data_IF_367542174553
#
_entry.id   IF_367542174553
#
_cell.length_a   1.000
_cell.length_b   1.000
_cell.length_c   1.000
_cell.angle_alpha   90.00
_cell.angle_beta   90.00
_cell.angle_gamma   90.00
#
_symmetry.space_group_name_H-M   'P 1'
#
loop_
_entity.id
_entity.type
_entity.pdbx_description
1 polymer ?
#
# COMPACT_ATOMS: atom_id res chain seq x y z
N UNK A 1 68.64 -72.15 10.69
CA UNK A 1 68.05 -72.01 9.26
C UNK A 1 68.06 -70.64 9.12
N UNK A 2 68.83 -70.30 7.64
CA UNK A 2 67.70 -70.22 6.17
C UNK A 2 66.08 -69.82 6.29
N UNK A 3 65.14 -68.74 6.20
CA UNK A 3 65.53 -68.13 5.06
C UNK A 3 64.44 -67.06 5.16
N UNK A 4 64.04 -65.55 5.07
CA UNK A 4 64.93 -65.16 3.46
C UNK A 4 64.86 -63.39 3.65
N UNK A 5 65.36 -63.15 3.00
CA UNK A 5 65.40 -61.37 2.45
C UNK A 5 64.33 -61.02 1.80
N UNK A 6 64.05 -59.74 1.78
CA UNK A 6 63.84 -58.73 0.70
C UNK A 6 63.28 -57.19 1.49
N UNK A 7 63.96 -56.13 0.36
CA UNK A 7 63.52 -54.79 0.95
C UNK A 7 61.86 -54.26 -0.02
N UNK A 8 61.48 -53.52 0.74
CA UNK A 8 60.91 -52.36 0.28
C UNK A 8 61.01 -50.90 1.50
N UNK A 9 61.01 -49.94 0.37
CA UNK A 9 61.18 -48.51 0.49
C UNK A 9 60.06 -47.84 1.18
N UNK A 10 60.44 -46.73 2.29
CA UNK A 10 59.42 -46.23 3.03
C UNK A 10 59.10 -45.03 2.50
N UNK A 11 57.78 -44.87 1.57
CA UNK A 11 57.17 -43.84 1.18
C UNK A 11 56.08 -42.51 2.06
N UNK A 12 57.12 -41.83 2.91
CA UNK A 12 56.32 -40.59 3.50
C UNK A 12 55.27 -39.87 2.62
N UNK A 13 53.72 -40.45 2.48
CA UNK A 13 52.82 -39.94 2.03
C UNK A 13 52.55 -39.00 3.40
N UNK A 14 52.90 -37.55 2.96
CA UNK A 14 52.23 -35.97 4.12
C UNK A 14 50.56 -36.21 4.33
N UNK A 15 50.31 -36.52 5.58
CA UNK A 15 48.79 -35.99 5.90
C UNK A 15 48.83 -34.76 5.88
N UNK A 16 47.83 -34.10 4.64
CA UNK A 16 47.19 -32.75 5.05
C UNK A 16 46.08 -33.16 5.50
N UNK A 17 45.99 -32.72 6.90
CA UNK A 17 45.17 -32.39 7.83
C UNK A 17 44.27 -31.31 7.44
N UNK A 18 43.54 -31.48 6.18
CA UNK A 18 42.63 -30.15 6.18
C UNK A 18 41.14 -30.59 6.67
N UNK A 19 41.23 -29.53 7.48
CA UNK A 19 40.20 -29.26 8.79
C UNK A 19 38.89 -29.56 7.99
N UNK A 20 38.52 -30.48 7.54
CA UNK A 20 37.60 -31.48 7.13
C UNK A 20 36.52 -30.69 8.06
N UNK A 21 35.48 -29.82 7.20
CA UNK A 21 34.16 -29.26 8.10
C UNK A 21 33.27 -30.72 7.59
N UNK A 22 32.75 -31.65 8.36
CA UNK A 22 32.07 -32.66 7.89
C UNK A 22 30.88 -32.25 7.21
N UNK A 23 30.60 -33.04 5.99
CA UNK A 23 29.43 -32.84 4.95
C UNK A 23 28.58 -33.41 5.48
N UNK A 24 27.59 -31.88 5.78
CA UNK A 24 26.00 -32.19 6.52
C UNK A 24 25.19 -33.48 5.36
N UNK A 25 25.23 -34.53 6.55
CA UNK A 25 24.46 -35.64 5.98
C UNK A 25 22.71 -35.33 5.52
N UNK A 26 22.25 -34.18 5.81
CA UNK A 26 20.93 -33.73 5.64
C UNK A 26 20.17 -34.12 4.17
N UNK A 27 21.43 -34.19 3.27
CA UNK A 27 20.79 -34.66 1.80
C UNK A 27 20.42 -35.89 1.40
N UNK A 28 20.83 -36.70 2.34
CA UNK A 28 20.96 -38.56 2.58
C UNK A 28 19.72 -38.83 2.75
N UNK A 29 18.90 -38.21 3.73
CA UNK A 29 17.24 -38.56 3.83
C UNK A 29 16.65 -37.24 3.62
N UNK A 30 16.56 -36.22 3.43
CA UNK A 30 16.06 -35.35 3.18
C UNK A 30 16.37 -34.76 1.30
N UNK A 31 15.57 -35.34 0.43
CA UNK A 31 15.77 -35.16 -0.80
C UNK A 31 15.68 -33.53 -1.50
N UNK A 32 15.73 -32.90 -0.98
CA UNK A 32 16.08 -31.12 -1.32
C UNK A 32 17.18 -30.47 -2.57
N UNK A 33 16.45 -29.66 -2.98
CA UNK A 33 17.54 -28.84 -4.16
C UNK A 33 16.96 -27.48 -3.72
N UNK A 34 18.37 -26.84 -3.00
CA UNK A 34 19.26 -25.86 -2.93
C UNK A 34 18.89 -24.72 -4.07
N UNK A 35 18.56 -23.51 -4.44
CA UNK A 35 18.03 -22.76 -5.45
C UNK A 35 18.24 -21.57 -4.47
N UNK A 36 18.28 -20.04 -6.19
CA UNK A 36 17.80 -18.87 -5.88
C UNK A 36 19.32 -18.44 -5.12
N UNK A 37 19.34 -17.48 -4.47
CA UNK A 37 20.08 -16.64 -3.58
C UNK A 37 21.39 -16.98 -2.65
N UNK A 38 20.51 -18.49 -2.12
CA UNK A 38 21.31 -18.73 -0.85
C UNK A 38 21.86 -20.66 -1.50
N UNK A 39 21.37 -20.35 -2.49
CA UNK A 39 22.00 -22.23 -3.16
C UNK A 39 23.26 -22.95 -2.70
N UNK A 40 24.24 -22.27 -2.38
CA UNK A 40 25.37 -22.67 -2.11
C UNK A 40 25.72 -22.11 -0.36
N UNK A 41 24.78 -22.09 0.41
CA UNK A 41 24.63 -22.65 1.77
C UNK A 41 24.31 -24.11 2.12
N UNK A 42 25.12 -24.39 3.25
CA UNK A 42 25.31 -25.54 4.10
C UNK A 42 23.94 -25.47 4.66
N UNK A 43 23.02 -26.35 4.69
CA UNK A 43 21.66 -26.80 5.57
C UNK A 43 21.84 -26.49 6.75
N UNK A 44 22.76 -26.29 7.77
CA UNK A 44 22.80 -26.05 8.77
C UNK A 44 23.08 -24.46 8.94
N UNK A 45 23.54 -23.54 8.18
CA UNK A 45 23.70 -22.18 7.91
C UNK A 45 22.13 -21.55 8.03
N UNK A 46 21.01 -22.12 7.99
CA UNK A 46 19.61 -21.82 7.90
C UNK A 46 19.16 -23.01 9.11
N UNK A 47 19.23 -23.70 9.21
CA UNK A 47 18.35 -25.05 10.12
C UNK A 47 19.36 -24.63 11.18
N UNK A 48 20.21 -23.79 11.89
CA UNK A 48 21.21 -24.01 13.26
C UNK A 48 21.96 -25.38 13.52
N UNK A 49 21.65 -26.74 14.16
CA UNK A 49 21.88 -27.53 14.06
C UNK A 49 21.41 -29.04 14.44
N UNK A 50 21.48 -29.67 13.89
CA UNK A 50 21.05 -31.38 13.92
C UNK A 50 20.64 -31.53 14.69
N UNK A 51 21.12 -31.62 16.22
CA UNK A 51 20.21 -31.40 17.50
C UNK A 51 19.55 -30.75 18.32
N UNK A 52 19.33 -29.70 17.12
CA UNK A 52 18.32 -28.48 17.55
C UNK A 52 17.47 -27.92 16.04
N UNK A 53 17.46 -28.50 15.45
CA UNK A 53 17.09 -28.16 14.29
C UNK A 53 15.70 -27.30 13.80
N UNK A 54 16.05 -26.08 13.33
CA UNK A 54 14.39 -25.40 12.89
C UNK A 54 13.60 -25.54 11.81
N UNK A 55 12.70 -25.84 12.11
CA UNK A 55 11.79 -26.04 11.10
C UNK A 55 11.57 -25.14 9.74
N UNK A 56 11.33 -24.07 10.33
CA UNK A 56 11.11 -22.97 9.72
C UNK A 56 12.31 -21.47 10.01
N UNK A 57 13.61 -21.93 9.23
CA UNK A 57 14.39 -20.53 10.17
C UNK A 57 13.75 -19.23 9.39
N UNK A 58 13.06 -19.07 8.58
CA UNK A 58 12.65 -17.50 7.86
C UNK A 58 11.27 -17.28 8.62
N UNK A 59 10.83 -17.73 9.35
CA UNK A 59 9.67 -17.57 10.70
C UNK A 59 10.15 -16.39 11.27
N UNK A 60 8.80 -15.24 11.64
CA UNK A 60 8.80 -14.44 12.59
C UNK A 60 8.56 -14.37 14.21
N UNK A 61 8.40 -15.56 14.42
CA UNK A 61 8.58 -16.67 15.71
C UNK A 61 10.29 -16.89 15.77
N UNK A 62 10.13 -15.69 17.35
CA UNK A 62 11.91 -15.93 17.49
C UNK A 62 12.95 -14.78 16.42
N UNK A 63 12.11 -13.98 15.64
CA UNK A 63 12.67 -12.94 14.90
C UNK A 63 13.31 -13.65 13.60
N UNK A 64 13.19 -14.69 13.20
CA UNK A 64 13.96 -15.30 12.00
C UNK A 64 15.83 -15.38 12.23
N UNK A 65 15.72 -15.30 13.50
CA UNK A 65 17.12 -15.68 13.97
C UNK A 65 18.11 -16.01 12.88
N UNK A 66 18.06 -17.44 12.55
CA UNK A 66 19.15 -17.78 11.30
C UNK A 66 19.27 -16.66 9.92
N UNK A 67 18.43 -16.07 9.67
CA UNK A 67 18.48 -15.30 8.55
C UNK A 67 18.65 -14.15 8.90
N UNK A 68 18.90 -13.57 10.19
CA UNK A 68 19.43 -12.81 10.88
C UNK A 68 21.16 -11.99 11.15
N UNK A 69 21.12 -13.69 11.25
CA UNK A 69 22.81 -13.89 11.59
C UNK A 69 23.75 -13.28 10.78
N UNK A 70 23.42 -13.47 9.95
CA UNK A 70 23.71 -12.49 8.50
C UNK A 70 23.15 -11.03 7.92
N UNK A 71 21.73 -11.58 7.92
CA UNK A 71 21.27 -10.04 7.74
C UNK A 71 20.75 -9.32 8.74
N UNK A 72 22.07 -8.79 9.05
CA UNK A 72 22.07 -8.16 11.04
C UNK A 72 20.70 -6.85 10.77
N UNK A 73 20.09 -6.86 11.88
CA UNK A 73 18.86 -5.65 11.87
C UNK A 73 17.93 -6.03 11.42
N UNK A 74 17.72 -7.24 10.16
CA UNK A 74 16.47 -6.82 9.23
C UNK A 74 15.31 -7.68 10.24
N UNK A 75 15.77 -7.95 11.59
CA UNK A 75 14.16 -8.36 12.31
C UNK A 75 13.36 -7.40 12.64
N UNK A 76 14.01 -6.34 12.96
CA UNK A 76 12.96 -5.52 12.91
C UNK A 76 11.87 -5.05 12.44
N UNK A 77 12.16 -5.61 11.03
CA UNK A 77 10.96 -5.32 9.94
C UNK A 77 9.54 -5.90 10.74
N UNK A 78 9.53 -6.80 11.83
CA UNK A 78 8.55 -7.49 12.69
C UNK A 78 7.64 -6.35 13.67
N UNK A 79 8.70 -5.32 13.97
CA UNK A 79 8.29 -4.35 14.96
C UNK A 79 7.33 -3.29 14.19
N UNK A 80 7.46 -3.13 13.00
CA UNK A 80 7.07 -2.26 11.92
C UNK A 80 5.32 -2.23 11.79
N UNK A 81 4.57 -1.02 11.20
CA UNK A 81 2.91 -1.42 11.24
C UNK A 81 2.67 -2.47 10.27
N UNK A 82 3.81 -2.76 9.25
CA UNK A 82 3.04 -3.91 8.33
C UNK A 82 3.37 -5.23 8.86
N UNK A 83 3.71 -5.39 9.55
CA UNK A 83 3.92 -6.69 10.52
C UNK A 83 2.96 -6.61 11.92
N UNK A 84 3.29 -5.64 13.02
CA UNK A 84 2.19 -5.14 13.98
C UNK A 84 1.08 -5.15 13.35
N UNK A 85 0.31 -4.07 12.44
CA UNK A 85 -0.66 -3.95 12.33
C UNK A 85 -1.43 -2.74 13.39
N UNK A 86 -0.75 -2.34 13.94
CA UNK A 86 -1.49 -1.24 15.32
C UNK A 86 -2.24 -0.07 14.82
N UNK A 87 -1.72 0.55 13.83
CA UNK A 87 -3.00 1.17 13.60
C UNK A 87 -4.31 0.36 12.85
N UNK A 88 -4.23 -0.54 12.24
CA UNK A 88 -5.59 -0.78 11.76
C UNK A 88 -6.43 -1.69 13.59
N UNK A 89 -5.73 -2.07 14.49
CA UNK A 89 -5.73 -2.52 15.45
C UNK A 89 -6.84 -1.50 16.04
N UNK A 90 -5.89 -0.51 16.66
CA UNK A 90 -6.59 0.81 17.77
C UNK A 90 -7.83 1.36 16.86
N UNK A 91 -7.92 1.49 14.98
CA UNK A 91 -9.42 1.70 14.66
C UNK A 91 -10.09 0.83 14.86
N UNK A 92 -9.70 -0.43 14.47
CA UNK A 92 -11.24 -1.51 14.84
C UNK A 92 -11.40 -1.22 16.50
N UNK A 93 -10.54 -1.06 17.25
CA UNK A 93 -11.01 -0.86 18.93
C UNK A 93 -11.55 0.26 19.02
N UNK A 94 -11.27 1.62 18.69
CA UNK A 94 -11.88 2.46 18.98
C UNK A 94 -13.28 3.02 17.99
N UNK A 95 -13.34 2.94 16.99
CA UNK A 95 -14.39 2.41 15.68
C UNK A 95 -15.71 1.12 16.06
N UNK A 96 -15.35 -0.17 16.27
CA UNK A 96 -16.01 -1.19 16.70
C UNK A 96 -16.42 -1.55 17.91
N UNK A 97 -15.77 -1.96 18.87
CA UNK A 97 -15.34 -2.27 20.17
C UNK A 97 -17.16 -2.05 20.57
N UNK A 98 -17.79 -1.02 20.12
CA UNK A 98 -19.38 -1.00 20.78
C UNK A 98 -20.12 -1.92 20.66
N UNK A 99 -20.17 -2.34 18.91
CA UNK A 99 -21.15 -2.73 18.16
C UNK A 99 -20.53 -4.01 18.11
N UNK A 100 -19.19 -4.80 17.34
CA UNK A 100 -18.53 -5.67 17.76
C UNK A 100 -17.23 -6.03 18.58
N UNK A 101 -16.72 -6.43 19.19
CA UNK A 101 -15.25 -6.20 19.81
C UNK A 101 -14.73 -7.48 19.07
N UNK A 102 -14.91 -8.18 18.69
CA UNK A 102 -14.38 -9.25 18.06
C UNK A 102 -14.24 -8.80 16.45
N UNK A 103 -14.65 -8.08 15.98
CA UNK A 103 -14.47 -7.17 14.42
C UNK A 103 -13.27 -7.12 14.03
N UNK A 104 -12.27 -7.04 14.70
CA UNK A 104 -10.53 -6.94 14.22
C UNK A 104 -10.28 -8.34 14.05
N UNK A 105 -10.42 -9.53 14.67
CA UNK A 105 -10.54 -11.00 14.85
C UNK A 105 -11.14 -11.46 13.60
N UNK A 106 -12.25 -11.00 13.35
CA UNK A 106 -13.12 -11.77 12.12
C UNK A 106 -12.38 -11.29 11.02
N UNK A 107 -12.11 -9.78 10.66
CA UNK A 107 -12.07 -8.98 9.22
C UNK A 107 -10.82 -8.51 9.52
N UNK A 108 -10.05 -8.91 9.93
CA UNK A 108 -8.61 -8.84 9.58
C UNK A 108 -7.24 -9.50 9.59
N UNK A 109 -7.86 -11.31 10.04
CA UNK A 109 -6.53 -11.78 10.07
C UNK A 109 -5.92 -12.22 8.96
N UNK A 110 -6.16 -11.95 7.69
CA UNK A 110 -5.81 -12.48 6.74
C UNK A 110 -4.26 -12.01 6.09
N UNK A 111 -4.18 -10.38 6.50
CA UNK A 111 -2.83 -9.86 5.89
C UNK A 111 -2.10 -9.32 6.71
N UNK A 112 -1.13 -10.26 7.33
CA UNK A 112 0.28 -9.59 8.32
C UNK A 112 1.09 -10.91 8.28
N UNK A 113 2.44 -10.14 8.20
CA UNK A 113 3.78 -10.77 7.59
C UNK A 113 4.13 -11.79 8.60
N UNK A 114 4.20 -13.06 8.29
CA UNK A 114 4.24 -14.22 9.25
C UNK A 114 5.79 -14.64 8.96
N UNK A 115 6.75 -14.27 8.14
CA UNK A 115 8.24 -14.50 7.98
C UNK A 115 8.81 -13.55 6.71
N UNK A 116 10.40 -13.81 6.84
CA UNK A 116 10.70 -13.23 5.35
C UNK A 116 10.70 -13.66 4.39
N UNK A 117 10.26 -15.06 3.93
CA UNK A 117 9.48 -15.26 2.73
C UNK A 117 7.95 -14.83 2.41
N UNK A 118 7.58 -14.04 2.83
CA UNK A 118 6.40 -13.21 2.34
C UNK A 118 6.85 -12.53 1.17
N UNK A 119 7.91 -11.70 1.47
CA UNK A 119 8.40 -10.83 0.49
C UNK A 119 9.61 -11.67 -0.71
N UNK A 120 10.21 -12.41 -0.35
CA UNK A 120 11.43 -13.02 -0.61
C UNK A 120 10.65 -14.20 -1.76
N UNK A 121 10.93 -13.93 -2.83
CA UNK A 121 10.64 -15.15 -3.85
C UNK A 121 10.72 -16.66 -3.64
N UNK A 122 9.93 -17.71 -4.35
CA UNK A 122 10.41 -19.11 -3.82
C UNK A 122 9.04 -19.28 -2.81
N UNK A 123 10.20 -20.49 -2.03
CA UNK A 123 9.61 -21.11 -0.94
C UNK A 123 10.83 -22.32 -0.26
N UNK A 124 10.62 -22.82 0.91
CA UNK A 124 11.60 -23.54 1.62
C UNK A 124 13.21 -23.48 1.11
N UNK A 125 13.53 -24.21 0.57
CA UNK A 125 14.91 -24.53 0.05
C UNK A 125 15.19 -23.93 -1.50
N UNK A 126 14.15 -22.81 -1.90
CA UNK A 126 14.35 -22.10 -3.37
C UNK A 126 14.08 -20.70 -2.68
N UNK A 127 15.14 -19.98 -2.70
CA UNK A 127 14.74 -18.94 -1.77
C UNK A 127 15.69 -17.13 -2.55
N UNK A 128 14.33 -17.07 -3.37
CA UNK A 128 15.20 -15.90 -4.37
C UNK A 128 14.98 -14.65 -3.93
N UNK A 129 14.99 -13.47 -4.71
CA UNK A 129 15.12 -11.91 -4.11
C UNK A 129 13.43 -11.12 -4.09
N UNK A 130 13.35 -10.55 -3.33
CA UNK A 130 12.07 -9.84 -3.15
C UNK A 130 11.29 -9.47 -4.84
N UNK A 131 10.01 -9.49 -4.53
CA UNK A 131 9.51 -9.19 -5.79
C UNK A 131 8.38 -8.47 -5.58
N UNK A 132 7.99 -7.10 -6.46
CA UNK A 132 7.03 -6.60 -6.61
C UNK A 132 5.32 -7.28 -7.04
N UNK A 133 5.11 -8.66 -6.64
CA UNK A 133 4.17 -9.34 -7.20
C UNK A 133 3.64 -10.03 -5.80
N UNK A 134 4.71 -9.83 -4.51
CA UNK A 134 4.48 -10.53 -3.69
C UNK A 134 4.23 -9.66 -2.47
N UNK A 135 4.88 -8.06 -3.41
CA UNK A 135 4.25 -7.32 -2.44
C UNK A 135 2.84 -6.53 -2.21
N UNK A 136 2.69 -7.16 -3.47
CA UNK A 136 1.27 -6.89 -4.03
C UNK A 136 0.04 -7.40 -3.56
N UNK A 137 0.07 -8.92 -2.94
CA UNK A 137 -0.56 -9.37 -1.90
C UNK A 137 -0.83 -8.97 -1.12
N UNK A 138 -0.01 -8.26 -0.37
CA UNK A 138 -1.64 -7.36 0.56
C UNK A 138 -1.25 -6.16 0.27
N UNK A 139 -0.44 -5.34 -0.62
CA UNK A 139 -0.44 -4.07 -0.88
C UNK A 139 -0.99 -3.70 -2.28
N UNK A 140 -2.77 -4.10 -2.10
CA UNK A 140 -3.63 -4.06 -3.09
C UNK A 140 -4.83 -3.22 -3.02
N UNK A 141 -6.17 -3.59 -3.79
CA UNK A 141 -7.28 -3.06 -3.42
C UNK A 141 -7.04 -1.36 -2.68
N UNK A 142 -7.50 -0.93 -2.31
CA UNK A 142 -7.26 0.37 -1.32
C UNK A 142 -6.09 0.70 -1.06
N UNK A 143 -5.31 -0.60 -0.27
CA UNK A 143 -3.93 -0.31 -0.13
C UNK A 143 -3.08 0.08 -1.54
N UNK A 144 -2.05 0.97 -0.57
CA UNK A 144 -1.14 1.69 -1.97
C UNK A 144 -0.01 0.47 -2.42
N UNK A 145 0.13 0.46 -4.34
CA UNK A 145 0.96 -0.91 -4.63
C UNK A 145 0.03 -0.85 -6.25
N UNK A 146 -0.92 -1.17 -5.91
CA UNK A 146 -1.82 -2.03 -7.09
C UNK A 146 -2.21 -0.33 -7.86
N UNK A 147 -2.32 0.55 -7.65
CA UNK A 147 -1.87 2.15 -8.32
C UNK A 147 -0.95 2.16 -9.44
N UNK A 148 0.64 1.97 -8.77
CA UNK A 148 1.41 1.72 -9.34
C UNK A 148 1.45 1.18 -10.96
N UNK A 149 0.85 -0.16 -10.64
CA UNK A 149 0.73 -0.91 -11.93
C UNK A 149 -0.68 -0.36 -12.86
N UNK A 150 -1.23 0.99 -12.51
CA UNK A 150 -2.55 0.89 -13.01
C UNK A 150 -4.16 -0.02 -12.80
N UNK A 151 -4.02 -0.18 -11.53
CA UNK A 151 -5.01 -1.28 -11.39
C UNK A 151 -5.74 -0.41 -10.37
N UNK A 152 -6.96 -0.19 -10.43
CA UNK A 152 -7.97 0.47 -9.54
C UNK A 152 -8.44 -0.66 -9.53
N UNK A 153 -9.17 -0.59 -7.86
CA UNK A 153 -10.09 -1.18 -7.38
C UNK A 153 -11.71 -1.16 -7.97
N UNK A 154 -12.51 -2.02 -8.21
CA UNK A 154 -13.81 -2.30 -8.80
C UNK A 154 -14.64 -2.01 -8.07
N UNK A 155 -16.11 -1.36 -8.16
CA UNK A 155 -16.96 -1.85 -6.87
C UNK A 155 -17.45 -3.06 -6.98
N UNK A 156 -18.19 -3.00 -5.75
CA UNK A 156 -18.17 -4.59 -4.89
C UNK A 156 -19.57 -5.68 -5.31
N UNK A 157 -20.00 -4.77 -5.97
CA UNK A 157 -21.26 -5.63 -6.57
C UNK A 157 -20.73 -6.41 -7.75
N UNK A 158 -21.55 -7.58 -7.96
CA UNK A 158 -21.21 -9.10 -8.32
C UNK A 158 -20.89 -8.28 -9.96
N UNK A 159 -22.14 -7.74 -10.29
CA UNK A 159 -21.98 -6.57 -11.90
C UNK A 159 -21.32 -6.52 -12.39
N UNK A 160 -20.58 -5.89 -11.45
CA UNK A 160 -19.36 -4.97 -12.05
C UNK A 160 -17.86 -5.69 -11.98
N UNK A 161 -17.86 -7.29 -11.21
CA UNK A 161 -16.53 -8.05 -11.28
C UNK A 161 -16.11 -9.05 -12.83
N UNK A 162 -16.26 -7.90 -13.54
CA UNK A 162 -15.58 -8.69 -14.68
C UNK A 162 -14.75 -8.52 -15.25
N UNK A 163 -13.69 -8.98 -16.43
CA UNK A 163 -12.18 -8.23 -17.27
C UNK A 163 -11.42 -8.76 -16.29
N UNK A 164 -9.94 -8.03 -16.87
CA UNK A 164 -8.66 -8.71 -16.35
C UNK A 164 -8.54 -8.64 -14.67
N UNK A 165 -8.20 -9.54 -14.13
CA UNK A 165 -7.97 -10.18 -12.85
C UNK A 165 -6.76 -10.03 -12.37
N UNK A 166 -6.01 -9.52 -11.42
CA UNK A 166 -4.82 -9.58 -10.45
C UNK A 166 -4.92 -10.63 -9.16
N UNK A 167 -4.19 -11.75 -9.05
CA UNK A 167 -3.68 -12.16 -7.65
C UNK A 167 -5.68 -12.48 -7.26
N UNK A 168 -5.82 -12.86 -8.09
CA UNK A 168 -7.89 -13.13 -7.95
C UNK A 168 -8.60 -12.02 -8.23
N UNK A 169 -8.30 -11.02 -7.90
CA UNK A 169 -9.03 -9.97 -7.91
C UNK A 169 -9.30 -8.91 -9.47
N UNK A 170 -10.83 -8.58 -9.63
CA UNK A 170 -10.70 -7.67 -10.98
C UNK A 170 -10.55 -6.53 -10.48
N UNK A 171 -9.82 -5.97 -11.61
CA UNK A 171 -9.65 -4.37 -11.39
C UNK A 171 -10.03 -3.38 -12.57
N UNK A 172 -10.02 -1.95 -12.84
CA UNK A 172 -10.03 -1.53 -13.56
C UNK A 172 -8.92 -0.89 -13.79
N UNK A 173 -8.96 -0.75 -15.09
CA UNK A 173 -7.46 -0.34 -16.25
C UNK A 173 -7.06 1.03 -16.04
N UNK A 174 -6.20 1.35 -15.29
CA UNK A 174 -6.46 2.90 -15.37
C UNK A 174 -4.46 3.14 -16.28
N UNK A 175 -4.23 4.37 -16.12
CA UNK A 175 -2.85 4.95 -16.20
C UNK A 175 -2.12 4.14 -15.30
N UNK A 176 -0.68 3.64 -15.34
CA UNK A 176 -0.02 3.13 -13.98
C UNK A 176 0.92 4.16 -14.07
N UNK A 177 1.82 3.99 -13.24
CA UNK A 177 2.68 5.30 -12.79
C UNK A 177 4.07 5.31 -14.07
N UNK A 178 4.08 6.50 -14.26
CA UNK A 178 5.52 6.61 -15.14
C UNK A 178 6.84 5.81 -15.06
N UNK A 179 6.79 5.62 -13.36
CA UNK A 179 8.47 4.90 -13.12
C UNK A 179 8.10 3.48 -13.46
N UNK A 180 7.06 2.82 -12.99
CA UNK A 180 6.02 1.41 -13.30
C UNK A 180 6.57 1.15 -14.88
N UNK A 181 6.24 2.12 -15.91
CA UNK A 181 6.24 2.17 -17.24
C UNK A 181 7.80 2.32 -17.25
N UNK A 182 8.67 2.52 -16.48
CA UNK A 182 9.78 2.53 -16.92
C UNK A 182 11.03 1.50 -16.11
N UNK A 183 9.96 0.52 -15.85
CA UNK A 183 10.68 -0.65 -15.02
C UNK A 183 11.11 -0.61 -13.90
N UNK A 184 10.66 0.65 -13.14
CA UNK A 184 11.13 0.65 -11.58
C UNK A 184 10.27 -0.79 -10.67
N UNK A 185 10.73 -1.13 -10.20
CA UNK A 185 9.72 -1.79 -8.87
C UNK A 185 9.82 -0.86 -7.67
N UNK A 186 9.27 -1.72 -6.65
CA UNK A 186 8.87 -1.34 -5.11
C UNK A 186 10.17 -0.88 -4.65
N UNK A 187 11.38 -2.24 -4.90
CA UNK A 187 12.29 -1.69 -3.82
C UNK A 187 13.16 -0.15 -4.65
N UNK A 188 13.13 0.10 -5.44
CA UNK A 188 14.17 0.83 -5.98
C UNK A 188 13.84 2.46 -5.31
N UNK A 189 12.50 2.58 -4.66
CA UNK A 189 11.84 3.47 -3.61
C UNK A 189 11.92 2.88 -2.04
N UNK A 190 11.49 1.43 -2.20
CA UNK A 190 10.66 1.16 -0.86
C UNK A 190 12.48 -0.47 -0.55
N UNK A 191 13.69 0.31 0.09
CA UNK A 191 14.58 -0.77 0.12
C UNK A 191 14.15 -1.27 1.46
N UNK A 192 14.88 -2.59 1.10
CA UNK A 192 14.54 -3.41 2.42
C UNK A 192 14.93 -2.85 3.76
N UNK A 193 16.31 -1.86 3.80
CA UNK A 193 17.21 -1.56 4.62
C UNK A 193 15.48 -0.26 5.24
N UNK A 194 15.38 0.10 4.31
CA UNK A 194 14.41 1.68 4.63
C UNK A 194 13.12 0.98 5.84
N UNK A 195 12.74 -0.25 4.92
CA UNK A 195 11.57 -1.30 5.63
C UNK A 195 11.90 -1.59 6.83
N UNK A 196 13.17 -1.83 7.33
CA UNK A 196 13.57 -2.76 8.73
C UNK A 196 13.68 -1.21 9.12
N UNK A 197 14.17 -0.29 9.23
CA UNK A 197 14.12 0.92 9.73
C UNK A 197 12.60 1.63 9.79
N UNK A 198 11.62 0.74 9.76
CA UNK A 198 10.43 1.66 9.77
C UNK A 198 9.95 3.57 8.42
N UNK A 199 10.69 2.91 8.24
CA UNK A 199 10.89 3.85 7.09
C UNK A 199 10.01 3.75 6.17
N UNK A 200 9.35 4.91 5.76
CA UNK A 200 8.39 4.81 4.36
C UNK A 200 8.78 4.66 2.81
N UNK A 201 10.28 5.34 3.09
CA UNK A 201 10.71 5.14 1.31
C UNK A 201 12.35 5.18 2.06
N UNK A 202 13.01 4.70 1.10
CA UNK A 202 14.39 5.12 1.09
C UNK A 202 14.44 6.02 0.54
N UNK A 203 13.76 6.79 -0.19
CA UNK A 203 14.51 7.68 -1.62
C UNK A 203 12.73 8.60 -1.42
N UNK A 204 13.62 10.27 -1.44
CA UNK A 204 12.50 11.55 -1.71
C UNK A 204 12.11 11.50 -3.53
N UNK A 205 11.60 12.17 -3.77
CA UNK A 205 11.63 13.11 -5.35
C UNK A 205 13.08 13.51 -5.56
N UNK A 206 13.24 14.30 -4.99
CA UNK A 206 14.64 15.13 -4.94
C UNK A 206 16.13 14.01 -5.44
N UNK A 207 15.62 12.93 -4.31
CA UNK A 207 16.97 12.18 -4.64
C UNK A 207 17.50 11.96 -6.20
N UNK A 208 16.36 11.86 -6.68
CA UNK A 208 16.58 11.00 -8.45
C UNK A 208 16.45 12.39 -9.30
N UNK A 209 15.32 13.31 -9.03
CA UNK A 209 14.57 14.23 -10.29
C UNK A 209 15.50 15.86 -9.87
N UNK A 210 15.83 16.43 -10.48
CA UNK A 210 16.19 17.40 -10.62
C UNK A 210 15.19 18.33 -11.35
N UNK A 211 14.54 19.69 -10.14
CA UNK A 211 13.88 19.87 -10.70
C UNK A 211 14.00 21.24 -11.57
N UNK A 212 13.58 21.45 -12.93
CA UNK A 212 13.70 22.25 -13.98
C UNK A 212 12.82 23.61 -13.29
N UNK A 213 13.21 24.43 -13.67
CA UNK A 213 12.60 26.00 -13.83
C UNK A 213 11.76 26.24 -14.96
N UNK A 214 11.29 25.33 -16.07
CA UNK A 214 11.17 25.55 -17.60
C UNK A 214 9.47 25.21 -16.83
N UNK A 215 8.53 24.52 -16.31
CA UNK A 215 7.45 24.52 -15.88
C UNK A 215 6.80 25.78 -14.86
N UNK A 216 5.84 26.54 -15.40
CA UNK A 216 5.75 27.52 -14.72
C UNK A 216 5.64 27.55 -13.30
N UNK A 217 4.75 26.58 -12.86
CA UNK A 217 4.57 26.04 -11.26
C UNK A 217 5.73 25.72 -10.41
N UNK A 218 6.92 25.32 -11.16
CA UNK A 218 7.68 24.95 -10.43
C UNK A 218 8.66 26.72 -10.19
N UNK A 219 8.52 28.06 -11.22
CA UNK A 219 8.92 29.11 -10.75
C UNK A 219 8.59 29.71 -9.50
N UNK A 220 7.19 28.98 -9.21
CA UNK A 220 6.50 29.60 -7.97
C UNK A 220 7.23 28.88 -6.51
N UNK A 221 8.09 29.53 -5.86
CA UNK A 221 8.40 29.06 -4.96
C UNK A 221 7.90 28.56 -3.66
N UNK A 222 6.75 29.10 -3.73
CA UNK A 222 5.16 28.62 -2.57
C UNK A 222 5.00 27.34 -3.10
N UNK A 223 5.02 26.64 -4.29
CA UNK A 223 4.84 25.32 -4.35
C UNK A 223 5.70 23.98 -4.34
N UNK A 224 7.42 24.54 -4.33
CA UNK A 224 8.08 24.05 -4.41
C UNK A 224 8.38 23.59 -2.29
N UNK A 225 7.87 24.60 -1.57
CA UNK A 225 7.49 24.79 -0.25
C UNK A 225 6.54 24.44 0.33
N UNK A 226 6.05 24.56 -0.42
CA UNK A 226 4.18 24.26 0.57
C UNK A 226 3.26 23.25 -0.07
N UNK A 227 3.80 22.68 -1.03
CA UNK A 227 3.17 21.59 -1.67
C UNK A 227 4.46 19.53 -1.47
N UNK A 228 3.44 18.98 -1.75
CA UNK A 228 4.14 17.71 -2.29
C UNK A 228 4.19 17.35 -3.21
N UNK A 229 5.18 17.34 -4.07
CA UNK A 229 5.30 16.89 -5.58
C UNK A 229 4.26 16.25 -6.06
N UNK A 230 3.70 15.14 -5.42
CA UNK A 230 3.08 14.31 -5.65
C UNK A 230 1.16 14.51 -5.56
N UNK A 231 1.33 16.05 -4.86
CA UNK A 231 0.05 16.75 -4.98
C UNK A 231 -0.19 17.30 -6.50
N UNK A 232 0.69 17.38 -7.05
CA UNK A 232 0.26 17.97 -9.01
C UNK A 232 0.28 16.44 -9.44
N UNK A 233 1.38 16.21 -9.41
CA UNK A 233 1.92 14.90 -9.81
C UNK A 233 0.60 13.85 -10.15
N UNK A 234 0.28 13.21 -9.16
CA UNK A 234 -0.43 12.05 -9.19
C UNK A 234 -1.64 12.22 -9.57
N UNK A 235 -2.24 11.30 -11.17
CA UNK A 235 -2.81 11.67 -12.21
C UNK A 235 -4.15 11.07 -11.93
N UNK A 236 -4.32 10.28 -10.85
CA UNK A 236 -5.08 9.87 -10.41
C UNK A 236 -5.11 9.32 -8.74
N UNK A 237 -6.17 8.78 -8.24
CA UNK A 237 -6.14 7.77 -6.62
C UNK A 237 -7.67 7.16 -6.77
N UNK A 238 -7.36 6.17 -6.08
CA UNK A 238 -8.37 5.18 -5.69
C UNK A 238 -9.30 5.39 -4.31
N UNK A 239 -10.38 5.95 -4.04
CA UNK A 239 -10.95 6.64 -3.56
C UNK A 239 -12.60 6.12 -2.90
N UNK A 240 -12.60 5.64 -1.41
CA UNK A 240 -14.10 5.36 -0.88
C UNK A 240 -14.42 6.12 -0.27
N UNK A 241 -15.74 6.25 -0.73
CA UNK A 241 -16.67 7.42 0.05
C UNK A 241 -17.77 6.78 0.78
N UNK A 242 -17.99 7.05 2.06
CA UNK A 242 -19.26 6.07 2.81
C UNK A 242 -18.85 4.24 2.43
N UNK A 243 -18.11 3.73 3.50
CA UNK A 243 -17.67 2.59 3.40
C UNK A 243 -19.24 1.75 4.34
N UNK A 244 -20.18 0.87 3.80
CA UNK A 244 -21.09 -0.01 4.43
C UNK A 244 -20.82 -1.36 4.96
N UNK A 245 -20.80 -1.13 6.18
CA UNK A 245 -20.28 -2.69 6.96
C UNK A 245 -21.76 -3.18 7.73
N UNK A 246 -22.41 -4.15 6.91
CA UNK A 246 -23.59 -4.79 7.28
C UNK A 246 -23.14 -5.89 7.74
N UNK A 247 -23.67 -5.86 9.24
CA UNK A 247 -23.62 -7.14 10.22
C UNK A 247 -25.16 -7.97 10.14
N UNK A 248 -24.70 -9.15 9.68
CA UNK A 248 -26.36 -10.05 9.29
C UNK A 248 -26.41 -11.30 10.63
N UNK A 249 -27.57 -11.42 11.59
CA UNK A 249 -27.90 -12.40 12.29
C UNK A 249 -29.11 -13.05 11.63
N UNK A 250 -29.32 -14.50 11.54
CA UNK A 250 -30.47 -15.29 11.08
C UNK A 250 -31.56 -14.52 10.41
N UNK A 251 -30.16 -13.96 9.15
CA UNK A 251 -30.73 -13.30 8.21
C UNK A 251 -30.90 -13.53 6.67
N UNK A 252 -32.05 -14.29 5.96
CA UNK A 252 -32.15 -14.61 4.49
C UNK A 252 -32.14 -14.12 3.75
N UNK A 253 -32.53 -12.40 3.92
CA UNK A 253 -32.11 -11.47 3.21
C UNK A 253 -30.54 -10.98 2.38
N UNK A 254 -29.77 -11.51 3.45
CA UNK A 254 -28.61 -11.53 3.28
C UNK A 254 -27.94 -12.23 1.72
N UNK A 255 -28.91 -13.18 1.73
CA UNK A 255 -28.55 -13.80 -0.06
C UNK A 255 -29.31 -13.16 -0.95
N UNK A 256 -30.04 -11.87 -1.04
CA UNK A 256 -30.68 -11.20 -1.88
C UNK A 256 -29.34 -9.87 -2.57
N UNK A 257 -28.33 -9.66 -1.40
CA UNK A 257 -27.14 -8.89 -1.80
C UNK A 257 -26.27 -8.94 -2.53
N UNK A 258 -26.03 -8.71 -3.87
CA UNK A 258 -25.06 -9.22 -5.29
C UNK A 258 -23.97 -8.68 -4.98
N UNK A 259 -23.25 -9.06 -3.65
CA UNK A 259 -22.17 -8.37 -3.90
C UNK A 259 -20.65 -9.52 -3.39
N UNK A 260 -19.87 -8.97 -4.07
CA UNK A 260 -18.57 -9.81 -3.56
C UNK A 260 -18.75 -10.44 -1.71
N UNK A 261 -18.63 -11.72 -1.73
CA UNK A 261 -17.94 -12.01 -0.72
C UNK A 261 -17.09 -11.55 -0.36
N UNK A 262 -17.03 -11.00 1.26
CA UNK A 262 -15.54 -10.81 2.13
C UNK A 262 -15.37 -12.06 2.68
N UNK A 263 -14.10 -13.10 2.23
CA UNK A 263 -13.97 -14.42 2.72
C UNK A 263 -13.42 -14.50 4.36
N UNK A 264 -13.00 -13.15 5.22
CA UNK A 264 -12.58 -12.89 6.22
C UNK A 264 -13.69 -13.15 7.12
N UNK A 265 -14.81 -12.94 7.33
CA UNK A 265 -16.21 -13.56 7.95
C UNK A 265 -17.35 -13.51 7.72
N UNK A 266 -17.70 -14.47 7.46
CA UNK A 266 -18.97 -15.13 7.12
C UNK A 266 -20.08 -14.60 8.05
N UNK A 267 -20.36 -12.90 8.32
CA UNK A 267 -21.31 -12.76 9.42
C UNK A 267 -21.59 -11.37 8.80
N UNK A 268 -20.31 -10.63 8.12
CA UNK A 268 -20.32 -9.28 7.67
C UNK A 268 -20.81 -8.88 6.31
N UNK A 269 -21.54 -8.40 5.44
CA UNK A 269 -21.38 -7.94 4.05
C UNK A 269 -20.88 -6.64 3.83
N UNK A 270 -20.12 -5.97 2.55
CA UNK A 270 -19.21 -4.58 2.51
C UNK A 270 -19.70 -4.15 1.44
N UNK A 271 -19.95 -2.73 1.09
CA UNK A 271 -20.33 -2.06 0.07
C UNK A 271 -20.06 -0.49 0.48
N UNK A 272 -19.79 0.17 -0.50
CA UNK A 272 -19.93 1.31 -0.37
C UNK A 272 -21.14 2.30 -1.02
N UNK A 273 -20.89 3.61 -0.76
CA UNK A 273 -21.93 4.44 -0.89
C UNK A 273 -21.19 5.25 -2.62
N UNK A 274 -19.97 5.13 -2.73
CA UNK A 274 -19.49 5.64 -4.24
C UNK A 274 -17.90 5.56 -4.27
N UNK A 275 -17.28 4.99 -5.24
CA UNK A 275 -15.84 4.62 -5.35
C UNK A 275 -15.80 5.84 -6.45
N UNK A 276 -14.47 6.39 -6.45
CA UNK A 276 -13.90 7.42 -7.66
C UNK A 276 -12.42 6.81 -8.18
N UNK A 277 -12.26 7.46 -9.24
CA UNK A 277 -10.67 6.49 -9.65
C UNK A 277 -10.35 7.80 -10.26
N UNK A 278 -10.37 9.32 -9.85
CA UNK A 278 -10.09 10.30 -10.61
C UNK A 278 -8.99 10.88 -9.52
N UNK A 279 -8.54 12.79 -9.65
CA UNK A 279 -8.09 13.21 -9.10
C UNK A 279 -8.26 13.49 -7.54
N UNK A 280 -6.86 12.39 -6.64
CA UNK A 280 -7.80 12.68 -5.13
C UNK A 280 -7.70 14.26 -4.76
N UNK A 281 -8.93 14.63 -3.87
CA UNK A 281 -8.84 15.63 -2.65
C UNK A 281 -7.62 15.80 -2.05
N UNK A 282 -7.75 17.07 -2.11
CA UNK A 282 -6.11 17.61 -1.24
C UNK A 282 -6.46 18.39 0.48
N UNK A 283 -5.25 18.12 0.89
CA UNK A 283 -5.72 18.65 2.73
C UNK A 283 -4.31 19.28 2.94
N UNK A 284 -3.94 18.80 3.91
CA UNK A 284 -2.52 19.21 4.73
C UNK A 284 -1.94 17.70 5.54
N UNK A 285 -0.49 17.53 4.78
CA UNK A 285 -0.16 16.12 5.66
C UNK A 285 0.55 16.58 7.20
N UNK A 286 1.35 15.93 8.30
CA UNK A 286 1.67 16.27 9.28
C UNK A 286 3.40 17.03 8.81
N UNK A 287 3.23 17.11 7.82
CA UNK A 287 4.20 18.31 7.54
C UNK A 287 4.02 20.14 7.33
N UNK A 288 2.75 19.65 7.46
CA UNK A 288 1.98 21.17 7.20
C UNK A 288 1.70 21.71 5.52
N UNK A 289 2.47 20.44 4.81
CA UNK A 289 2.84 20.76 3.22
C UNK A 289 1.65 20.17 2.58
N UNK A 290 1.04 20.84 1.59
CA UNK A 290 -0.39 20.42 0.91
C UNK A 290 0.23 19.14 0.13
N UNK A 291 -1.28 18.27 0.28
CA UNK A 291 -1.15 16.75 -0.10
C UNK A 291 -1.91 16.42 -0.77
N UNK A 292 -2.08 14.96 -1.31
CA UNK A 292 -3.38 13.98 -1.56
C UNK A 292 -3.85 13.45 -0.26
N UNK A 293 -4.80 13.84 -0.09
CA UNK A 293 -5.76 13.07 1.07
C UNK A 293 -6.90 12.18 0.28
N UNK A 294 -7.26 10.93 0.96
CA UNK A 294 -7.99 10.26 0.71
C UNK A 294 -9.55 9.87 2.12
N UNK A 295 -10.20 9.85 1.99
CA UNK A 295 -10.89 8.94 2.90
C UNK A 295 -10.36 7.64 3.02
N UNK A 296 -10.27 7.41 4.51
CA UNK A 296 -9.79 6.10 4.88
C UNK A 296 -10.31 4.79 5.50
N UNK A 297 -11.48 5.77 6.26
CA UNK A 297 -11.92 5.05 7.28
C UNK A 297 -13.40 6.21 7.08
N UNK A 298 -14.57 5.67 6.53
CA UNK A 298 -15.51 7.00 6.30
C UNK A 298 -16.55 5.66 6.48
N UNK A 299 -17.16 5.37 7.90
CA UNK A 299 -17.53 3.64 7.88
C UNK A 299 -19.06 4.06 8.62
N UNK A 300 -19.84 3.45 7.93
CA UNK A 300 -21.28 2.94 8.42
C UNK A 300 -21.47 1.64 9.02
N UNK A 301 -22.29 1.29 10.21
CA UNK A 301 -22.54 0.06 10.55
C UNK A 301 -24.58 0.01 10.30
N UNK A 302 -24.67 -1.02 10.22
CA UNK A 302 -25.84 -1.40 10.19
C UNK A 302 -26.19 -2.81 10.83
N UNK A 303 -26.70 -3.24 11.82
CA UNK A 303 -27.02 -4.65 12.51
C UNK A 303 -28.42 -5.26 12.09
N UNK A 304 -28.41 -6.40 11.32
CA UNK A 304 -29.49 -7.02 10.54
C UNK A 304 -29.82 -8.30 11.64
N UNK A 305 -31.29 -8.13 12.47
CA UNK A 305 -31.38 -9.55 12.90
C UNK A 305 -32.52 -9.78 12.18
N UNK A 306 -32.93 -11.31 12.23
CA UNK A 306 -33.98 -11.32 11.41
C UNK A 306 -34.85 -10.72 10.40
N UNK A 307 -34.09 -10.22 9.47
CA UNK A 307 -34.43 -9.36 8.53
C UNK A 307 -34.81 -7.80 8.91
N UNK A 308 -34.49 -7.30 9.99
CA UNK A 308 -34.60 -5.96 10.24
C UNK A 308 -33.62 -5.41 11.11
N UNK A 309 -33.37 -3.91 10.92
CA UNK A 309 -32.31 -3.44 11.43
C UNK A 309 -32.60 -3.35 12.99
N UNK A 310 -31.61 -3.97 13.77
CA UNK A 310 -31.41 -3.42 15.31
C UNK A 310 -30.81 -2.13 15.37
N UNK A 311 -31.58 -1.51 16.45
CA UNK A 311 -30.61 -0.27 16.38
C UNK A 311 -31.02 0.57 15.47
N UNK A 312 -30.15 1.75 15.18
CA UNK A 312 -29.99 2.48 13.95
C UNK A 312 -29.18 2.35 12.88
N UNK A 313 -29.66 2.31 11.90
CA UNK A 313 -29.38 1.69 10.66
C UNK A 313 -28.32 3.33 9.57
N UNK A 314 -27.00 2.70 9.27
CA UNK A 314 -26.43 3.71 8.72
C UNK A 314 -25.65 4.28 9.81
N UNK A 315 -25.32 3.55 10.83
CA UNK A 315 -24.60 4.29 12.52
C UNK A 315 -23.04 4.85 11.60
N UNK A 316 -22.91 6.19 11.65
CA UNK A 316 -21.38 6.69 11.53
C UNK A 316 -20.72 5.86 12.86
N UNK A 317 -19.66 5.48 12.12
CA UNK A 317 -18.16 4.76 13.47
C UNK A 317 -17.43 5.34 13.19
N UNK A 318 -17.13 5.96 11.94
CA UNK A 318 -15.96 7.09 11.67
C UNK A 318 -16.22 8.06 10.77
N UNK A 319 -15.69 9.25 10.81
CA UNK A 319 -15.53 9.66 8.93
C UNK A 319 -13.69 10.01 9.29
N UNK A 320 -13.08 9.14 9.13
CA UNK A 320 -11.34 9.53 9.25
C UNK A 320 -10.54 9.47 7.39
N UNK A 321 -9.82 10.49 7.43
CA UNK A 321 -9.35 10.45 6.42
C UNK A 321 -7.71 10.52 6.15
N UNK A 322 -6.86 10.41 5.08
CA UNK A 322 -5.81 10.12 5.55
C UNK A 322 -4.79 11.24 4.30
N UNK A 323 -3.91 11.70 4.73
CA UNK A 323 -2.75 11.98 3.72
C UNK A 323 -1.98 10.95 3.31
N UNK A 324 -1.77 11.04 2.24
CA UNK A 324 -1.18 10.00 1.75
C UNK A 324 -0.56 10.34 -0.12
N UNK A 325 0.44 9.19 -0.48
CA UNK A 325 0.83 9.01 -1.58
C UNK A 325 0.71 8.13 -2.82
N UNK A 326 -0.42 8.81 -3.83
CA UNK A 326 -0.77 8.26 -4.82
C UNK A 326 0.46 7.54 -5.50
N UNK A 327 0.45 6.22 -5.57
CA UNK A 327 1.74 6.16 -6.77
C UNK A 327 1.25 5.66 -8.56
N UNK A 328 0.66 7.18 -8.91
CA UNK A 328 0.15 7.35 -9.92
C UNK A 328 0.93 8.52 -10.69
N UNK A 329 2.15 8.85 -10.59
CA UNK A 329 2.72 9.67 -11.06
C UNK A 329 3.11 10.15 -12.70
N UNK A 330 3.03 10.94 -12.60
CA UNK A 330 3.33 11.57 -14.77
C UNK A 330 3.28 12.75 -14.50
N UNK A 331 4.02 12.78 -15.65
CA UNK A 331 4.57 14.15 -16.39
C UNK A 331 3.59 15.32 -16.43
N UNK A 332 2.51 14.88 -17.04
CA UNK A 332 1.36 15.67 -17.25
C UNK A 332 0.50 16.54 -15.33
N UNK A 333 0.77 17.00 -15.45
CA UNK A 333 -0.12 17.44 -13.84
C UNK A 333 -1.66 18.44 -14.02
N UNK A 334 -2.29 18.39 -13.50
CA UNK A 334 -3.77 19.34 -12.95
C UNK A 334 -3.37 20.80 -13.66
N UNK A 335 -4.23 21.65 -14.10
CA UNK A 335 -4.19 22.79 -14.41
C UNK A 335 -4.17 24.23 -13.06
N UNK A 336 -4.22 24.56 -13.09
CA UNK A 336 -3.94 25.94 -11.93
C UNK A 336 -5.70 25.95 -11.15
N UNK A 337 -6.67 26.31 -11.73
CA UNK A 337 -8.60 25.89 -11.74
C UNK A 337 -8.44 24.44 -10.85
N UNK A 338 -7.84 23.64 -11.64
CA UNK A 338 -7.83 21.89 -10.54
C UNK A 338 -7.54 22.16 -8.99
N UNK A 339 -6.93 23.49 -8.71
CA UNK A 339 -6.51 23.64 -7.63
C UNK A 339 -7.13 24.94 -6.45
N UNK A 340 -7.05 26.06 -7.59
CA UNK A 340 -7.22 27.32 -7.42
C UNK A 340 -8.69 27.79 -7.68
N UNK A 341 -9.44 26.89 -8.54
CA UNK A 341 -11.07 27.40 -8.48
C UNK A 341 -11.92 25.61 -8.32
N UNK A 342 -11.29 25.08 -7.62
CA UNK A 342 -11.76 24.23 -7.15
C UNK A 342 -12.17 23.81 -5.54
N UNK A 343 -13.12 24.46 -4.88
CA UNK A 343 -13.59 24.32 -3.49
C UNK A 343 -13.85 22.88 -3.28
N UNK A 344 -14.34 21.69 -3.62
CA UNK A 344 -14.48 20.87 -3.77
C UNK A 344 -13.29 19.90 -3.69
N UNK A 345 -11.87 20.65 -4.04
CA UNK A 345 -11.32 20.01 -4.23
C UNK A 345 -10.07 19.64 -2.84
N UNK A 346 -10.81 20.87 -1.70
CA UNK A 346 -10.61 20.84 -0.16
C UNK A 346 -11.83 20.41 0.77
N UNK A 347 -12.51 19.73 0.43
CA UNK A 347 -13.95 19.65 0.99
C UNK A 347 -14.30 20.85 1.95
N UNK A 348 -14.79 21.90 0.49
CA UNK A 348 -15.49 23.35 0.65
C UNK A 348 -16.28 23.62 -0.06
N UNK A 349 -16.96 22.58 -0.73
CA UNK A 349 -17.89 22.16 -1.43
C UNK A 349 -19.64 23.18 -1.08
N UNK A 350 -20.10 23.91 -1.96
CA UNK A 350 -21.25 24.33 -0.92
C UNK A 350 -22.28 23.61 -0.82
N UNK A 351 -23.08 24.06 -0.38
CA UNK A 351 -24.48 22.92 -0.09
C UNK A 351 -25.28 23.26 -1.38
N UNK A 352 -25.13 24.35 -2.13
CA UNK A 352 -25.76 24.30 -3.68
C UNK A 352 -25.24 23.50 -4.35
N UNK A 353 -23.94 23.26 -4.05
CA UNK A 353 -23.29 22.24 -5.46
C UNK A 353 -23.64 20.64 -5.27
N UNK A 354 -24.21 20.39 -4.11
CA UNK A 354 -24.37 19.06 -3.51
C UNK A 354 -25.31 18.17 -4.78
N UNK A 355 -24.54 17.44 -4.79
CA UNK A 355 -25.21 16.28 -6.03
C UNK A 355 -25.21 15.33 -5.34
N UNK A 356 -24.95 14.83 -3.83
CA UNK A 356 -24.99 13.58 -2.95
C UNK A 356 -25.25 14.11 -2.02
N UNK A 357 -26.95 13.49 -1.12
CA UNK A 357 -27.30 14.48 -0.36
C UNK A 357 -27.42 13.45 0.57
N UNK A 358 -26.52 13.25 1.40
CA UNK A 358 -26.47 11.87 2.64
C UNK A 358 -27.56 11.64 3.22
N UNK A 359 -28.01 13.10 3.95
CA UNK A 359 -28.82 12.91 4.95
C UNK A 359 -30.33 11.96 4.58
N UNK A 360 -30.77 12.98 3.21
CA UNK A 360 -32.06 12.58 2.53
C UNK A 360 -31.49 10.77 2.10
N UNK A 361 -30.59 10.25 1.65
CA UNK A 361 -30.07 8.95 1.87
C UNK A 361 -29.82 7.69 3.28
N UNK A 362 -30.86 8.74 4.36
CA UNK A 362 -30.26 7.74 5.84
C UNK A 362 -29.21 8.29 6.27
N UNK A 363 -28.48 8.41 6.09
CA UNK A 363 -26.67 9.12 6.63
C UNK A 363 -26.71 9.79 7.39
N UNK A 364 -25.78 9.69 8.40
CA UNK A 364 -25.36 11.14 9.85
C UNK A 364 -24.33 11.67 9.05
N UNK A 365 -23.71 11.71 8.29
CA UNK A 365 -22.54 12.89 7.88
C UNK A 365 -23.15 14.20 6.70
N UNK A 366 -23.31 15.28 6.94
CA UNK A 366 -24.03 15.92 5.93
C UNK A 366 -23.11 16.13 4.26
N UNK A 367 -22.33 15.91 3.90
CA UNK A 367 -21.68 15.75 2.91
C UNK A 367 -19.78 15.08 3.09
N UNK A 368 -19.78 14.15 1.99
CA UNK A 368 -18.39 13.92 2.08
C UNK A 368 -17.51 15.04 1.22
N UNK A 369 -17.86 15.89 1.11
CA UNK A 369 -16.99 17.73 0.61
C UNK A 369 -17.26 18.18 1.34
N UNK A 370 -17.44 18.31 2.85
CA UNK A 370 -17.63 19.26 3.56
C UNK A 370 -16.68 18.77 5.35
N UNK A 371 -15.71 19.26 5.26
CA UNK A 371 -14.70 19.49 7.01
C UNK A 371 -15.21 19.02 7.95
N UNK A 372 -16.73 19.23 8.06
CA UNK A 372 -17.56 18.98 9.09
C UNK A 372 -17.72 17.71 9.70
N UNK A 373 -17.43 16.81 11.02
CA UNK A 373 -17.86 15.69 11.46
C UNK A 373 -17.04 14.90 10.91
N UNK A 374 -15.73 15.29 10.02
CA UNK A 374 -14.66 14.97 9.34
C UNK A 374 -13.08 15.13 10.19
N UNK A 375 -12.43 14.25 9.67
CA UNK A 375 -10.74 14.40 10.68
C UNK A 375 -9.74 13.74 9.62
N UNK A 376 -8.83 14.20 9.79
CA UNK A 376 -7.39 13.63 8.73
C UNK A 376 -6.00 13.10 9.72
N UNK A 377 -6.48 12.11 10.00
CA UNK A 377 -5.98 11.10 10.71
C UNK A 377 -4.07 11.30 11.46
N UNK A 378 -3.59 12.21 10.34
CA UNK A 378 -1.72 12.59 9.99
C UNK A 378 -1.67 13.34 9.40
N UNK A 379 -2.68 14.72 9.55
CA UNK A 379 -2.65 15.94 9.03
C UNK A 379 -3.83 16.76 9.36
N UNK A 380 -4.16 17.77 8.22
CA UNK A 380 -5.78 18.23 8.60
C UNK A 380 -6.28 18.56 7.41
N UNK A 381 -7.46 18.99 7.77
CA UNK A 381 -7.85 19.77 6.45
C UNK A 381 -7.48 20.97 6.11
N UNK A 382 -7.35 21.79 4.91
CA UNK A 382 -7.16 23.00 4.66
C UNK A 382 -8.30 23.56 5.07
N UNK A 383 -7.54 24.76 6.10
CA UNK A 383 -8.48 25.72 6.38
C UNK A 383 -9.21 26.80 5.93
N UNK A 384 -10.58 26.98 5.63
CA UNK A 384 -11.33 27.48 4.50
C UNK A 384 -10.54 28.95 4.46
N UNK A 385 -10.57 29.88 5.38
CA UNK A 385 -9.27 31.59 5.06
C UNK A 385 -7.70 30.64 4.42
N UNK A 386 -7.20 29.75 4.66
CA UNK A 386 -6.38 29.78 3.44
C UNK A 386 -6.94 29.38 2.32
N UNK A 387 -7.69 28.57 2.00
CA UNK A 387 -7.99 28.48 0.59
C UNK A 387 -8.63 29.14 -0.10
N UNK A 388 -9.53 30.41 0.92
CA UNK A 388 -9.98 31.78 0.06
C UNK A 388 -8.75 32.45 -0.28
N UNK A 389 -7.20 32.22 0.36
CA UNK A 389 -6.05 32.87 0.14
C UNK A 389 -5.57 32.41 -1.27
N UNK A 390 -5.96 31.25 -1.12
CA UNK A 390 -5.02 30.27 -2.39
C UNK A 390 -6.11 30.86 -3.50
N UNK A 391 -7.35 30.68 -3.71
CA UNK A 391 -8.20 31.14 -5.14
C UNK A 391 -8.03 32.61 -5.11
N UNK A 392 -7.41 33.12 -4.95
CA UNK A 392 -6.89 34.44 -4.87
C UNK A 392 -6.42 34.61 -6.62
N UNK A 393 -7.09 35.25 -7.15
CA UNK A 393 -7.05 35.81 -8.69
C UNK A 393 -6.15 36.60 -8.93
N UNK A 394 -5.11 36.80 -8.08
CA UNK A 394 -4.12 38.30 -8.26
C UNK A 394 -3.24 38.12 -9.75
N UNK A 395 -2.76 39.46 -10.19
CA UNK A 395 -1.95 39.29 -11.42
C UNK A 395 -0.72 38.58 -11.59
N UNK A 396 -0.43 37.89 -10.46
CA UNK A 396 0.70 37.22 -10.74
C UNK A 396 -0.11 35.47 -11.15
N UNK A 397 -0.93 35.59 -10.77
CA UNK A 397 -1.48 34.33 -10.82
C UNK A 397 -2.18 34.00 -12.39
N UNK A 398 -2.77 35.25 -13.10
CA UNK A 398 -2.99 35.26 -14.14
C UNK A 398 -2.48 35.61 -15.17
N UNK A 399 -1.03 36.39 -14.99
CA UNK A 399 0.32 36.04 -15.84
C UNK A 399 0.37 34.82 -16.19
N UNK A 400 0.75 33.69 -14.70
CA UNK A 400 1.12 32.22 -14.79
C UNK A 400 0.04 31.08 -15.52
N UNK A 401 -0.98 31.61 -15.36
CA UNK A 401 -2.23 31.10 -16.15
C UNK A 401 -2.31 31.03 -17.06
N UNK A 402 -1.99 31.96 -17.68
CA UNK A 402 -2.17 33.00 -19.20
C UNK A 402 -0.88 32.02 -20.02
N UNK A 403 0.45 32.66 -19.24
CA UNK A 403 1.99 31.82 -19.76
C UNK A 403 1.15 30.08 -19.88
N UNK A 404 0.65 29.29 -18.81
CA UNK A 404 0.69 28.03 -19.06
C UNK A 404 -0.13 27.40 -19.89
N UNK A 405 -1.36 28.49 -20.11
CA UNK A 405 -2.30 28.26 -21.49
C UNK A 405 -1.46 27.89 -22.60
N UNK A 406 -0.33 29.06 -22.92
CA UNK A 406 0.34 29.76 -23.90
C UNK A 406 1.54 28.27 -24.31
N UNK A 407 1.08 27.33 -23.34
CA UNK A 407 2.61 26.25 -23.21
C UNK A 407 1.58 24.94 -24.04
N UNK A 408 0.12 24.83 -24.34
CA UNK A 408 -0.73 24.03 -24.67
C UNK A 408 -0.61 24.53 -26.16
N UNK A 409 -1.31 25.57 -26.51
CA UNK A 409 -1.89 26.19 -27.56
C UNK A 409 -0.45 26.20 -28.42
N UNK A 410 1.14 26.93 -28.27
CA UNK A 410 1.63 27.13 -28.99
C UNK A 410 2.74 25.47 -29.50
N UNK A 411 1.77 24.25 -28.85
CA UNK A 411 2.52 22.91 -29.21
C UNK A 411 1.69 22.32 -30.29
N UNK A 412 0.01 22.69 -30.89
CA UNK A 412 -0.49 22.11 -31.33
C UNK A 412 -0.20 23.05 -32.93
N UNK A 413 0.31 24.03 -32.99
CA UNK A 413 0.89 24.48 -34.31
C UNK A 413 2.37 23.75 -34.60
N UNK A 414 2.57 22.89 -33.96
CA UNK A 414 4.31 21.93 -34.26
C UNK A 414 3.37 20.44 -34.75
N UNK A 415 2.38 20.12 -34.09
CA UNK A 415 1.70 18.86 -34.46
C UNK A 415 1.35 18.76 -35.82
N UNK A 416 0.96 19.29 -36.59
CA UNK A 416 0.62 18.93 -38.03
C UNK A 416 1.47 19.37 -38.85
N UNK A 417 2.66 18.13 -38.86
CA UNK A 417 3.59 18.24 -40.12
C UNK A 417 3.84 16.72 -39.85
N UNK A 418 3.43 15.85 -40.91
CA UNK A 418 4.23 14.08 -41.35
C UNK A 418 4.04 13.11 -40.42
#
# INVERSE_FOLDING_TARGET
>A
MRWTTLYISACLVALNIGLGHAAENCRVCHRVEMAGAHRSLACLSCHVSESATVANPAAATGEAAPCNSCHRGFAAIFDHVMATRSRERAFADRSFTKVDPNFYRKNCNSCHLKGCLDCHQGGGHRIGTASADLCLNCHRGYFVGNDYFGRAPREDSLRYQRGKRFQGEYYLTMRPDIHAEKGLTCGDCHSMQSLAQGQKSAKECTDCHRISSRPVEHRIRAHLEKLECYACHSAWAPQEYGSFFLRFTDSPTREDFWLKWDETSGEYLRSAYLRKQDSPPLGLNARGRISPIRPQFIVYYTHIVRDRAEGRENQLLAAEWKAYFPHTIRRGTVMCDDCHDSPRRFLLESSQDRIYRLEEDGMTLGSFWDQRGQTVINGAFLPEARYRRLSARTNAFQKGYLEKWQTFVNRVDGSSSR
#
